data_IF_448041291141
#
_entry.id   IF_448041291141
#
_cell.length_a   1.000
_cell.length_b   1.000
_cell.length_c   1.000
_cell.angle_alpha   90.00
_cell.angle_beta   90.00
_cell.angle_gamma   90.00
#
_symmetry.space_group_name_H-M   'P 1'
#
loop_
_entity.id
_entity.type
_entity.pdbx_description
1 polymer ?
#
# COMPACT_ATOMS: atom_id res chain seq x y z
N UNK A 1 -61.67 36.14 38.30
CA UNK A 1 -61.06 36.64 37.26
C UNK A 1 -59.37 35.40 37.42
N UNK A 2 -59.92 34.60 36.13
CA UNK A 2 -59.02 32.96 36.06
C UNK A 2 -58.28 33.75 34.82
N UNK A 3 -56.67 33.63 35.23
CA UNK A 3 -55.80 33.77 33.99
C UNK A 3 -55.19 32.14 34.02
N UNK A 4 -55.53 31.60 32.59
CA UNK A 4 -55.07 29.85 32.01
C UNK A 4 -53.52 30.50 31.21
N UNK A 5 -52.54 30.33 32.05
CA UNK A 5 -51.41 30.44 31.46
C UNK A 5 -51.04 29.06 30.72
N UNK A 6 -51.07 29.50 29.34
CA UNK A 6 -50.47 28.01 28.03
C UNK A 6 -49.37 28.22 28.15
N UNK A 7 -48.51 26.79 28.56
CA UNK A 7 -47.15 26.50 28.48
C UNK A 7 -47.49 25.80 26.84
N UNK A 8 -46.29 26.64 25.89
CA UNK A 8 -46.12 26.49 24.79
C UNK A 8 -44.90 25.33 25.13
N UNK A 9 -45.15 24.07 24.61
CA UNK A 9 -43.59 23.04 24.45
C UNK A 9 -43.11 23.31 22.90
N UNK A 10 -42.06 23.79 22.78
CA UNK A 10 -40.77 23.60 21.86
C UNK A 10 -40.63 22.38 21.86
N UNK A 11 -41.00 21.28 20.99
CA UNK A 11 -40.14 20.73 20.39
C UNK A 11 -39.06 20.56 19.60
N UNK A 12 -38.05 20.13 20.24
CA UNK A 12 -36.27 20.19 19.71
C UNK A 12 -36.14 19.06 18.70
N UNK A 13 -36.43 19.02 17.36
CA UNK A 13 -36.08 17.84 16.33
C UNK A 13 -34.44 17.60 16.15
N UNK A 14 -34.00 16.68 16.97
CA UNK A 14 -32.55 16.30 16.81
C UNK A 14 -32.09 15.69 15.04
N UNK A 15 -31.82 16.72 14.56
CA UNK A 15 -31.11 15.75 13.34
C UNK A 15 -29.80 15.19 13.34
N UNK A 16 -30.43 13.54 12.99
CA UNK A 16 -29.27 12.39 13.36
C UNK A 16 -28.23 12.35 11.61
N UNK A 17 -26.96 13.25 11.73
CA UNK A 17 -26.50 13.04 10.53
C UNK A 17 -25.78 11.77 10.26
N UNK A 18 -26.21 10.76 9.48
CA UNK A 18 -25.74 9.50 9.48
C UNK A 18 -24.84 9.41 8.29
N UNK A 19 -23.47 9.45 9.16
CA UNK A 19 -22.32 9.37 7.92
C UNK A 19 -22.32 8.46 7.26
N UNK A 20 -22.64 8.56 6.20
CA UNK A 20 -22.44 7.06 4.86
C UNK A 20 -20.86 7.03 5.38
N UNK A 21 -20.45 5.37 5.65
CA UNK A 21 -19.13 5.41 5.70
C UNK A 21 -18.99 4.99 4.15
N UNK A 22 -17.93 5.53 3.89
CA UNK A 22 -17.96 4.65 1.98
C UNK A 22 -17.24 3.55 2.44
N UNK A 23 -17.62 2.55 1.35
CA UNK A 23 -16.50 1.04 1.68
C UNK A 23 -15.07 1.39 1.32
N UNK A 24 -14.19 1.02 2.02
CA UNK A 24 -12.90 0.80 2.05
C UNK A 24 -12.83 -0.07 1.00
N UNK A 25 -12.30 0.92 0.16
CA UNK A 25 -11.58 -0.23 -0.96
C UNK A 25 -10.81 -1.23 -0.91
N UNK A 26 -10.99 -2.09 -0.93
CA UNK A 26 -9.74 -3.52 -0.80
C UNK A 26 -8.77 -3.35 -1.77
N UNK A 27 -7.89 -2.81 -0.94
CA UNK A 27 -6.09 -3.11 -1.44
C UNK A 27 -5.60 -4.36 -2.33
N UNK A 28 -5.59 -3.82 -3.60
CA UNK A 28 -5.42 -5.15 -4.75
C UNK A 28 -4.32 -5.64 -3.82
N UNK A 29 -4.27 -6.87 -4.19
CA UNK A 29 -3.30 -7.61 -3.78
C UNK A 29 -2.25 -8.21 -4.75
N UNK A 30 -0.85 -7.87 -5.02
CA UNK A 30 -0.15 -7.87 -5.96
C UNK A 30 1.32 -9.12 -5.76
N UNK A 31 0.74 -9.92 -6.41
CA UNK A 31 1.70 -11.47 -6.63
C UNK A 31 3.11 -11.18 -6.40
N UNK A 32 3.80 -11.48 -5.76
CA UNK A 32 5.95 -10.92 -6.16
C UNK A 32 6.45 -12.90 -6.07
N UNK A 33 6.97 -12.76 -7.47
CA UNK A 33 7.55 -13.88 -7.27
C UNK A 33 9.01 -13.83 -8.38
N UNK A 34 9.90 -14.63 -8.44
CA UNK A 34 11.42 -15.03 -9.03
C UNK A 34 11.28 -14.50 -10.52
N UNK A 35 10.33 -15.18 -11.10
CA UNK A 35 9.95 -15.22 -12.46
C UNK A 35 9.76 -13.61 -13.37
N UNK A 36 9.69 -12.65 -12.44
CA UNK A 36 9.49 -11.14 -12.41
C UNK A 36 10.94 -10.58 -12.85
N UNK A 37 11.87 -10.93 -12.30
CA UNK A 37 13.77 -10.36 -11.48
C UNK A 37 14.09 -10.31 -13.10
N UNK A 38 14.53 -9.37 -13.63
CA UNK A 38 15.20 -9.68 -15.01
C UNK A 38 16.53 -10.01 -14.92
N UNK A 39 17.20 -10.20 -13.43
CA UNK A 39 18.50 -10.97 -13.07
C UNK A 39 18.60 -12.31 -13.25
N UNK A 40 17.00 -12.64 -12.93
CA UNK A 40 16.59 -13.82 -12.07
C UNK A 40 16.91 -13.86 -10.91
N UNK A 41 15.47 -14.37 -10.16
CA UNK A 41 15.25 -14.11 -8.99
C UNK A 41 15.52 -15.13 -7.91
N UNK A 42 14.95 -15.62 -6.51
CA UNK A 42 15.16 -16.69 -6.19
C UNK A 42 13.91 -17.77 -6.29
N UNK A 43 14.33 -18.94 -6.72
CA UNK A 43 13.53 -19.71 -7.27
C UNK A 43 12.24 -20.69 -6.52
N UNK A 44 11.32 -20.80 -6.76
CA UNK A 44 10.23 -21.77 -5.37
C UNK A 44 9.54 -20.77 -4.52
N UNK A 45 9.96 -19.03 -4.56
CA UNK A 45 9.19 -18.81 -3.40
C UNK A 45 8.37 -17.03 -4.10
N UNK A 46 7.72 -16.66 -3.22
CA UNK A 46 6.50 -16.13 -3.24
C UNK A 46 6.43 -14.85 -2.44
N UNK A 47 5.69 -13.95 -2.72
CA UNK A 47 5.34 -12.82 -1.41
C UNK A 47 3.96 -12.40 -2.07
N UNK A 48 3.29 -11.27 -1.44
CA UNK A 48 2.03 -10.77 -1.87
C UNK A 48 2.60 -9.07 -0.68
N UNK A 49 2.15 -8.26 -2.09
CA UNK A 49 2.47 -6.99 -1.89
C UNK A 49 0.60 -6.28 -1.81
N UNK A 50 0.45 -5.27 -0.89
CA UNK A 50 -0.75 -4.29 -1.09
C UNK A 50 -0.28 -3.00 -0.78
N UNK A 51 -0.91 -2.00 -1.03
CA UNK A 51 -0.43 -0.63 -1.07
C UNK A 51 -2.10 0.48 -0.97
N UNK A 52 -1.36 1.76 -0.11
CA UNK A 52 -2.54 2.21 -0.27
C UNK A 52 -2.33 3.76 0.05
N UNK A 53 -2.46 4.94 -1.21
CA UNK A 53 -2.19 5.84 -1.37
C UNK A 53 -3.04 6.97 -0.81
N UNK A 54 -3.24 8.02 0.09
CA UNK A 54 -4.06 8.83 0.39
C UNK A 54 -3.22 9.89 0.86
N UNK A 55 -3.46 10.99 -0.41
CA UNK A 55 -2.87 12.36 -0.20
C UNK A 55 -1.37 12.03 -1.13
N UNK A 56 -0.30 12.33 0.21
CA UNK A 56 1.08 11.57 -0.18
C UNK A 56 1.32 10.71 0.62
N UNK A 57 0.30 10.34 1.59
CA UNK A 57 0.68 9.30 2.47
C UNK A 57 0.68 7.42 1.87
N UNK A 58 1.69 6.97 1.63
CA UNK A 58 1.56 5.48 0.55
C UNK A 58 2.03 4.79 1.72
N UNK A 59 0.91 3.96 2.22
CA UNK A 59 0.94 2.74 3.10
C UNK A 59 0.96 1.59 2.52
N UNK A 60 1.54 0.27 2.89
CA UNK A 60 1.79 -0.19 2.49
C UNK A 60 1.83 -2.11 3.63
N UNK A 61 1.31 -3.11 2.99
CA UNK A 61 1.44 -4.17 3.75
C UNK A 61 2.30 -5.53 2.35
N UNK A 62 3.56 -6.03 3.16
CA UNK A 62 4.32 -6.86 2.65
C UNK A 62 4.04 -8.06 3.21
N UNK A 63 4.23 -9.38 2.57
CA UNK A 63 4.40 -10.96 2.96
C UNK A 63 5.48 -11.49 1.72
N UNK A 64 5.84 -12.70 2.56
CA UNK A 64 7.04 -13.39 1.71
C UNK A 64 7.12 -14.48 2.22
N UNK A 65 7.31 -15.82 1.28
CA UNK A 65 7.60 -17.41 2.39
C UNK A 65 8.55 -18.04 1.11
N UNK A 66 9.53 -18.45 1.92
CA UNK A 66 10.72 -19.01 1.04
C UNK A 66 11.44 -18.90 0.70
N UNK A 67 11.95 -17.46 0.82
CA UNK A 67 13.12 -16.62 0.50
C UNK A 67 13.75 -16.08 1.56
N UNK A 68 15.43 -16.54 1.71
CA UNK A 68 15.91 -16.05 2.64
C UNK A 68 15.68 -14.45 3.16
N UNK A 69 16.29 -14.27 4.55
CA UNK A 69 15.45 -13.02 5.01
C UNK A 69 15.99 -11.46 4.05
N UNK A 70 15.01 -10.70 3.73
CA UNK A 70 15.47 -9.68 2.78
C UNK A 70 15.67 -8.86 3.82
N UNK A 71 17.24 -8.23 2.93
CA UNK A 71 17.60 -6.63 3.65
C UNK A 71 17.16 -5.65 3.44
N UNK A 72 16.36 -5.49 2.15
CA UNK A 72 15.55 -4.51 1.70
C UNK A 72 13.77 -4.48 0.86
N UNK A 73 13.43 -3.69 0.56
CA UNK A 73 12.41 -3.67 0.02
C UNK A 73 12.42 -2.44 -0.33
N UNK A 74 11.94 -2.46 -2.43
CA UNK A 74 11.21 -1.01 -2.66
C UNK A 74 10.75 -1.14 -3.63
N UNK A 75 9.59 0.44 -4.07
CA UNK A 75 9.17 0.28 -4.93
C UNK A 75 10.14 1.16 -6.19
N UNK A 76 10.15 0.39 -7.60
CA UNK A 76 10.79 1.16 -8.67
C UNK A 76 10.59 1.72 -9.66
N UNK A 77 11.10 2.32 -10.33
CA UNK A 77 10.14 2.83 -11.91
C UNK A 77 10.76 2.55 -13.06
N UNK A 78 9.72 0.94 -13.48
CA UNK A 78 10.31 0.55 -14.42
C UNK A 78 9.24 -0.02 -15.06
N UNK A 79 8.83 -0.52 -16.59
CA UNK A 79 7.90 -1.41 -17.12
C UNK A 79 8.67 -2.80 -16.70
N UNK A 80 7.94 -4.14 -16.91
CA UNK A 80 7.95 -5.48 -16.69
C UNK A 80 9.25 -5.68 -17.44
N UNK A 81 9.73 -6.90 -16.25
CA UNK A 81 10.92 -7.18 -16.97
C UNK A 81 12.52 -6.22 -17.43
N UNK A 82 12.18 -5.09 -16.79
CA UNK A 82 13.33 -3.81 -17.09
C UNK A 82 13.63 -3.27 -15.25
N UNK A 83 14.98 -3.15 -15.13
CA UNK A 83 15.48 -3.04 -13.76
C UNK A 83 15.41 -1.23 -14.02
N UNK A 84 14.64 -1.00 -13.01
CA UNK A 84 14.95 0.66 -12.89
C UNK A 84 15.35 1.32 -11.71
N UNK A 85 15.46 3.06 -11.42
CA UNK A 85 15.42 3.33 -10.32
C UNK A 85 14.59 3.37 -9.13
N UNK A 86 15.21 3.41 -8.19
CA UNK A 86 14.88 3.17 -6.18
C UNK A 86 13.77 4.67 -6.35
N UNK A 87 11.98 4.50 -6.22
CA UNK A 87 11.28 5.56 -5.89
C UNK A 87 10.74 5.88 -4.70
N UNK A 88 10.61 4.78 -3.96
CA UNK A 88 10.54 4.25 -2.35
C UNK A 88 11.29 2.99 -1.68
N UNK A 89 11.78 3.34 -0.72
CA UNK A 89 12.46 2.88 0.23
C UNK A 89 11.16 1.72 1.17
N UNK A 90 10.87 0.80 1.43
CA UNK A 90 10.21 0.08 2.26
C UNK A 90 10.89 -0.55 3.06
N UNK A 91 10.77 0.27 4.36
CA UNK A 91 11.27 -0.75 5.87
C UNK A 91 11.01 -2.07 6.17
N UNK A 92 12.10 -2.70 5.80
CA UNK A 92 11.86 -4.40 5.77
C UNK A 92 13.19 -4.45 6.83
N UNK A 93 13.72 -4.01 7.16
CA UNK A 93 15.08 -4.45 7.86
C UNK A 93 14.52 -4.92 9.38
N UNK A 94 15.09 -5.84 9.54
CA UNK A 94 14.31 -6.96 10.79
C UNK A 94 13.42 -6.98 11.06
N UNK A 95 12.10 -7.06 10.22
CA UNK A 95 10.90 -7.16 9.94
C UNK A 95 10.72 -9.03 9.95
N UNK A 96 9.81 -9.41 10.38
CA UNK A 96 9.62 -10.81 10.10
C UNK A 96 9.10 -11.64 8.70
N UNK A 97 8.68 -12.40 8.29
CA UNK A 97 8.11 -12.88 7.21
C UNK A 97 6.66 -11.79 6.76
N UNK A 98 5.98 -11.14 7.64
CA UNK A 98 5.05 -10.23 7.21
C UNK A 98 5.58 -9.12 8.28
N UNK A 99 5.93 -7.53 7.13
CA UNK A 99 5.90 -5.98 7.64
C UNK A 99 4.37 -5.09 6.76
N UNK A 100 4.53 -3.93 7.91
CA UNK A 100 4.09 -3.10 7.29
C UNK A 100 4.54 -1.44 7.17
N UNK A 101 4.12 -0.52 7.09
CA UNK A 101 4.78 0.61 7.10
C UNK A 101 3.51 1.46 6.36
N UNK A 102 3.89 3.40 6.44
CA UNK A 102 3.51 4.13 5.68
C UNK A 102 5.00 5.56 5.82
N UNK A 103 4.89 5.77 5.03
CA UNK A 103 6.00 6.90 4.10
C UNK A 103 5.14 7.93 3.29
N UNK A 104 5.37 9.12 3.91
CA UNK A 104 5.71 10.33 2.53
C UNK A 104 5.70 10.14 1.79
N UNK A 105 5.40 10.49 0.60
CA UNK A 105 5.96 10.46 -0.91
C UNK A 105 5.78 12.13 -1.07
N UNK A 106 6.37 12.15 -2.90
CA UNK A 106 5.88 13.70 -3.14
C UNK A 106 4.14 13.38 -4.07
N UNK A 107 3.55 14.57 -3.92
CA UNK A 107 2.61 14.78 -4.66
C UNK A 107 2.66 14.25 -6.20
N UNK A 108 3.51 14.71 -6.77
CA UNK A 108 3.99 14.06 -8.27
C UNK A 108 4.13 12.40 -8.05
N UNK A 109 4.89 11.83 -7.51
CA UNK A 109 4.76 10.80 -7.39
C UNK A 109 3.67 10.14 -6.76
N UNK A 110 2.90 10.65 -5.71
CA UNK A 110 1.61 10.11 -5.90
C UNK A 110 0.83 10.03 -7.20
N UNK A 111 0.56 11.00 -7.58
CA UNK A 111 0.06 11.19 -8.61
C UNK A 111 0.18 10.05 -9.88
N UNK A 112 1.38 10.16 -10.80
CA UNK A 112 2.04 9.11 -11.37
C UNK A 112 1.67 8.11 -10.91
N UNK A 113 1.64 6.90 -10.22
CA UNK A 113 1.43 5.79 -9.61
C UNK A 113 -0.11 5.87 -9.33
N UNK A 114 -0.67 6.56 -9.05
CA UNK A 114 -1.81 6.28 -9.25
C UNK A 114 -2.28 6.69 -10.46
N UNK A 115 -1.69 7.17 -11.64
CA UNK A 115 -2.16 7.15 -13.21
C UNK A 115 -1.83 6.02 -13.66
N UNK A 116 -0.85 5.87 -13.51
CA UNK A 116 0.44 4.70 -14.07
C UNK A 116 0.42 3.75 -13.09
N UNK A 117 -0.07 3.00 -12.45
CA UNK A 117 0.37 1.75 -11.27
C UNK A 117 1.70 0.84 -12.04
N UNK A 118 1.12 0.38 -13.09
CA UNK A 118 2.07 -0.62 -14.17
C UNK A 118 3.81 -0.03 -14.64
N UNK A 119 3.56 1.46 -14.69
CA UNK A 119 5.07 1.76 -14.64
C UNK A 119 5.60 1.44 -13.53
N UNK A 120 5.42 0.86 -12.32
CA UNK A 120 6.27 0.64 -11.01
C UNK A 120 6.16 -0.80 -10.23
N UNK A 121 7.42 -1.02 -9.97
CA UNK A 121 7.33 -2.53 -9.13
C UNK A 121 7.57 -2.15 -8.06
N UNK A 122 7.33 -3.68 -7.06
CA UNK A 122 7.96 -3.49 -5.77
C UNK A 122 8.45 -4.74 -5.92
N UNK A 123 9.67 -4.69 -5.42
CA UNK A 123 10.88 -6.22 -5.14
C UNK A 123 11.28 -6.19 -3.88
N UNK A 124 12.41 -7.23 -3.74
CA UNK A 124 12.38 -7.78 -2.16
C UNK A 124 14.00 -7.81 -2.50
N UNK A 125 15.13 -7.78 -2.01
CA UNK A 125 16.66 -8.34 -2.00
C UNK A 125 16.94 -8.91 -0.35
N UNK A 126 17.89 -9.96 -0.74
CA UNK A 126 17.92 -10.28 0.08
C UNK A 126 19.92 -10.98 -0.21
N UNK A 127 20.78 -11.75 0.28
CA UNK A 127 22.51 -11.67 0.38
C UNK A 127 22.40 -12.55 -0.51
N UNK A 128 21.92 -13.23 -1.24
CA UNK A 128 21.60 -14.33 -2.19
C UNK A 128 21.43 -13.72 -4.12
N UNK A 129 20.39 -12.65 -3.41
CA UNK A 129 19.72 -11.67 -4.97
C UNK A 129 19.45 -10.48 -4.67
N UNK A 130 20.88 -10.14 -4.44
CA UNK A 130 21.12 -8.46 -4.34
C UNK A 130 20.35 -7.52 -5.53
N UNK A 131 19.61 -8.47 -7.02
CA UNK A 131 19.51 -7.12 -7.90
C UNK A 131 18.09 -7.28 -7.39
N UNK A 132 17.42 -8.43 -6.98
CA UNK A 132 16.01 -8.71 -6.70
C UNK A 132 16.06 -10.65 -6.39
N UNK A 133 14.89 -10.54 -5.38
CA UNK A 133 15.33 -12.17 -4.94
C UNK A 133 13.50 -12.29 -5.26
N UNK A 134 12.13 -11.51 -5.38
CA UNK A 134 10.90 -11.61 -5.93
C UNK A 134 10.72 -10.39 -6.50
N UNK A 135 9.82 -10.18 -6.76
CA UNK A 135 9.33 -9.23 -7.48
C UNK A 135 7.56 -9.07 -8.24
N UNK A 136 6.84 -7.64 -7.86
CA UNK A 136 6.08 -8.00 -8.78
C UNK A 136 5.74 -6.61 -9.27
N UNK A 137 4.86 -6.29 -10.91
CA UNK A 137 3.93 -4.98 -10.86
C UNK A 137 3.21 -4.67 -10.25
N UNK A 138 3.10 -3.38 -10.02
CA UNK A 138 2.02 -2.70 -9.21
C UNK A 138 0.34 -2.68 -10.10
N UNK A 139 -0.55 -2.69 -9.56
CA UNK A 139 -1.83 -2.56 -10.18
C UNK A 139 -2.49 -1.30 -9.60
#
# INVERSE_FOLDING_TARGET
MSIHTRLAAVASAAVVAAALALPASAATSIPLNSGQEPAGGEAGDHGFFSYTIDGTKFCWTLSWEGIADPFSGHVHLAPRGVAGPVVIDLDTDGGGPDTEGCREISAELAAAITSDPGAYYVNLHNAGFQAGAIRGQLK
#
